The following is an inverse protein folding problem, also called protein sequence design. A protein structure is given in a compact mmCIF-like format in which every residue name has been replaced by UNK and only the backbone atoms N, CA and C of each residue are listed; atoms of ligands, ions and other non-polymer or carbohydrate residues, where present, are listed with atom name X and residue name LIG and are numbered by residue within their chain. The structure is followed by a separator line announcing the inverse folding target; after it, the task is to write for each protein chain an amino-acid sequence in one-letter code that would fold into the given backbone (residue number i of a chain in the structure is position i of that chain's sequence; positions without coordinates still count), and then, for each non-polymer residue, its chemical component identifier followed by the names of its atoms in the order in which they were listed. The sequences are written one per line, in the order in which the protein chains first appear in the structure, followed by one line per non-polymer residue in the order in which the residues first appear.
data_IF_832625035322
#
_entry.id   IF_832625035322
#
_cell.length_a   1.000
_cell.length_b   1.000
_cell.length_c   1.000
_cell.angle_alpha   90.00
_cell.angle_beta   90.00
_cell.angle_gamma   90.00
#
_symmetry.space_group_name_H-M   'P 1'
#
loop_
_entity.id
_entity.type
_entity.pdbx_description
1 polymer ?
#
# COMPACT_ATOMS: atom_id res chain seq x y z
N UNK A 1 28.32 -58.46 -39.36
CA UNK A 1 28.84 -57.65 -38.31
C UNK A 1 29.52 -56.70 -38.64
N UNK A 2 28.01 -55.64 -39.15
CA UNK A 2 28.91 -54.28 -39.41
C UNK A 2 27.56 -53.31 -39.38
N UNK A 3 26.69 -53.79 -38.92
CA UNK A 3 25.51 -52.35 -38.51
C UNK A 3 25.20 -52.28 -37.12
N UNK A 4 25.65 -52.62 -36.21
CA UNK A 4 25.36 -52.61 -34.45
C UNK A 4 26.64 -51.64 -34.16
N UNK A 5 27.59 -51.05 -34.91
CA UNK A 5 28.68 -50.08 -34.60
C UNK A 5 27.81 -49.13 -34.73
N UNK A 6 27.12 -48.71 -36.09
CA UNK A 6 26.56 -47.20 -36.32
C UNK A 6 26.25 -46.76 -35.69
N UNK A 7 24.46 -47.49 -35.30
CA UNK A 7 23.81 -46.63 -34.66
C UNK A 7 23.84 -46.39 -33.03
N UNK A 8 24.73 -46.77 -32.96
CA UNK A 8 25.60 -46.46 -31.36
C UNK A 8 26.77 -45.11 -31.41
N UNK A 9 27.51 -45.25 -32.93
CA UNK A 9 28.15 -44.01 -33.09
C UNK A 9 26.83 -42.51 -33.50
N UNK A 10 25.92 -42.94 -33.86
CA UNK A 10 24.89 -41.86 -34.28
C UNK A 10 24.10 -41.49 -32.81
N UNK A 11 23.95 -42.16 -32.33
CA UNK A 11 23.03 -41.80 -31.07
C UNK A 11 23.99 -41.27 -29.73
N UNK A 12 25.75 -41.31 -29.75
CA UNK A 12 26.47 -40.74 -28.71
C UNK A 12 27.06 -39.67 -29.17
N UNK A 13 26.86 -39.30 -30.59
CA UNK A 13 27.08 -38.00 -31.46
C UNK A 13 25.81 -36.93 -31.43
N UNK A 14 24.71 -37.57 -31.23
CA UNK A 14 23.43 -36.52 -31.02
C UNK A 14 22.96 -36.37 -29.34
N UNK A 15 23.88 -37.02 -28.79
CA UNK A 15 24.22 -36.43 -27.12
C UNK A 15 25.28 -35.79 -26.88
N UNK A 16 25.91 -35.51 -27.59
CA UNK A 16 26.94 -34.68 -27.71
C UNK A 16 26.65 -33.19 -27.87
N UNK A 17 25.92 -33.52 -29.61
CA UNK A 17 25.88 -32.04 -29.96
C UNK A 17 24.14 -31.67 -29.17
N UNK A 18 23.42 -32.49 -28.41
CA UNK A 18 22.59 -31.52 -27.72
C UNK A 18 22.69 -30.75 -26.22
N UNK A 19 24.09 -31.65 -25.53
CA UNK A 19 24.63 -31.02 -24.55
C UNK A 19 25.51 -29.63 -24.64
N UNK A 20 25.85 -29.44 -26.10
CA UNK A 20 26.62 -28.45 -26.66
C UNK A 20 25.63 -27.31 -26.92
N UNK A 21 24.57 -26.73 -27.11
CA UNK A 21 23.61 -25.79 -27.40
C UNK A 21 22.53 -25.76 -26.71
N UNK A 22 22.52 -25.49 -25.16
CA UNK A 22 21.70 -25.21 -24.83
C UNK A 22 21.89 -24.51 -23.34
N UNK A 23 22.23 -22.91 -24.16
CA UNK A 23 22.20 -21.89 -22.68
C UNK A 23 23.30 -22.19 -21.68
N UNK A 24 24.27 -21.57 -21.99
CA UNK A 24 24.78 -20.35 -21.06
C UNK A 24 24.56 -18.69 -21.77
N UNK A 25 23.30 -18.34 -21.17
CA UNK A 25 23.50 -17.50 -20.03
C UNK A 25 22.93 -17.32 -19.03
N UNK A 26 23.04 -18.18 -17.82
CA UNK A 26 22.60 -17.93 -16.42
C UNK A 26 23.21 -17.65 -15.54
N UNK A 27 24.84 -17.13 -16.19
CA UNK A 27 26.12 -16.26 -14.99
C UNK A 27 26.28 -14.81 -15.05
N UNK A 28 25.54 -14.26 -16.11
CA UNK A 28 25.74 -12.80 -16.29
C UNK A 28 24.50 -11.79 -15.71
N UNK A 29 23.17 -13.11 -15.52
CA UNK A 29 21.81 -11.90 -14.87
C UNK A 29 22.13 -11.89 -13.68
N UNK A 30 22.55 -12.93 -12.65
CA UNK A 30 22.97 -12.52 -11.02
C UNK A 30 24.02 -10.91 -10.95
N UNK A 31 24.95 -11.17 -11.47
CA UNK A 31 25.99 -10.35 -11.74
C UNK A 31 25.54 -8.92 -12.05
N UNK A 32 24.65 -8.47 -13.12
CA UNK A 32 24.14 -7.62 -13.43
C UNK A 32 22.98 -6.75 -12.52
N UNK A 33 21.85 -7.83 -12.12
CA UNK A 33 21.05 -7.62 -11.11
C UNK A 33 21.87 -7.58 -9.29
N UNK A 34 23.33 -8.24 -9.38
CA UNK A 34 23.92 -7.48 -8.47
C UNK A 34 24.85 -6.45 -8.58
N UNK A 35 25.20 -5.73 -9.77
CA UNK A 35 25.79 -4.79 -9.61
C UNK A 35 24.65 -3.40 -9.89
N UNK A 36 23.45 -3.72 -10.26
CA UNK A 36 21.94 -3.03 -9.93
C UNK A 36 21.79 -2.66 -8.70
N UNK A 37 22.19 -3.74 -7.72
CA UNK A 37 21.53 -3.50 -6.22
C UNK A 37 22.63 -2.75 -5.73
N UNK A 38 23.34 -2.53 -6.20
CA UNK A 38 24.68 -1.82 -5.90
C UNK A 38 24.96 -0.02 -6.23
N UNK A 39 23.89 0.46 -6.88
CA UNK A 39 23.61 1.58 -6.81
C UNK A 39 21.81 1.45 -6.67
N UNK A 40 21.93 1.43 -5.12
CA UNK A 40 21.02 1.29 -4.76
C UNK A 40 19.58 2.16 -5.22
N UNK A 41 18.67 1.36 -5.02
CA UNK A 41 16.68 1.98 -5.47
C UNK A 41 16.45 3.53 -4.81
N UNK A 42 17.29 4.41 -5.68
CA UNK A 42 17.02 5.67 -4.65
C UNK A 42 15.71 6.66 -5.67
N UNK A 43 14.68 6.74 -5.10
CA UNK A 43 13.88 7.03 -5.18
C UNK A 43 13.38 8.46 -5.15
N UNK A 44 13.06 9.35 -5.88
CA UNK A 44 12.73 10.70 -5.67
C UNK A 44 11.08 10.84 -5.57
N UNK A 45 10.88 11.46 -4.63
CA UNK A 45 9.61 11.80 -4.09
C UNK A 45 9.61 13.13 -4.20
N UNK A 46 8.45 13.53 -5.54
CA UNK A 46 8.17 14.79 -6.18
C UNK A 46 7.04 15.07 -6.15
N UNK A 47 5.82 14.23 -5.96
CA UNK A 47 4.04 14.28 -6.02
C UNK A 47 3.64 14.07 -4.34
N UNK A 48 2.41 14.80 -3.88
CA UNK A 48 1.91 14.99 -2.70
C UNK A 48 1.96 13.57 -2.10
N UNK A 49 1.20 12.89 -3.31
CA UNK A 49 1.03 11.67 -2.53
C UNK A 49 1.56 10.32 -3.50
N UNK A 50 2.70 9.72 -3.08
CA UNK A 50 3.30 8.76 -3.68
C UNK A 50 3.39 7.46 -3.13
N UNK A 51 2.86 7.15 -3.99
CA UNK A 51 2.75 4.96 -3.54
C UNK A 51 3.42 4.13 -4.53
N UNK A 52 3.78 3.34 -3.35
CA UNK A 52 4.97 2.73 -4.00
C UNK A 52 4.91 0.62 -3.36
N UNK A 53 5.11 0.15 -4.24
CA UNK A 53 5.85 -1.39 -3.90
C UNK A 53 7.34 -1.85 -4.00
N UNK A 54 7.87 -0.68 -4.39
CA UNK A 54 9.33 -1.38 -4.04
C UNK A 54 10.03 -0.79 -2.66
N UNK A 55 10.86 -1.90 -2.58
CA UNK A 55 12.14 -1.69 -1.74
C UNK A 55 13.22 -0.27 -1.84
N UNK A 56 13.96 0.39 -0.79
CA UNK A 56 14.48 1.18 -1.36
C UNK A 56 15.15 2.75 -0.66
N UNK A 57 15.72 3.25 -0.62
CA UNK A 57 15.91 4.81 -0.24
C UNK A 57 14.71 5.97 -1.18
N UNK A 58 13.92 6.41 -0.20
CA UNK A 58 12.97 7.55 -0.58
C UNK A 58 13.61 8.70 -0.78
N UNK A 59 13.77 10.11 -1.51
CA UNK A 59 14.47 10.92 -0.69
C UNK A 59 13.49 12.03 -1.18
N UNK A 60 13.33 13.17 -0.61
CA UNK A 60 12.42 14.41 -0.61
C UNK A 60 13.33 15.51 -0.92
N UNK A 61 12.90 16.65 -1.22
CA UNK A 61 13.86 18.35 -1.00
C UNK A 61 12.78 19.19 -1.09
N UNK A 62 12.35 20.23 -0.01
CA UNK A 62 11.69 21.28 -0.69
C UNK A 62 12.76 22.55 -0.45
N UNK A 63 12.57 23.23 -1.65
CA UNK A 63 13.67 24.16 -1.64
C UNK A 63 12.95 25.44 -1.62
N UNK A 64 13.77 26.50 -1.10
CA UNK A 64 12.52 28.13 -0.63
C UNK A 64 12.18 28.32 -2.13
N UNK A 65 11.18 29.05 -2.22
CA UNK A 65 10.83 29.54 -3.40
C UNK A 65 11.68 30.97 -3.90
N UNK A 66 12.63 30.73 -5.05
CA UNK A 66 13.22 31.44 -5.28
C UNK A 66 12.49 32.93 -5.74
N UNK A 67 12.95 34.00 -5.06
CA UNK A 67 12.40 35.30 -5.25
C UNK A 67 12.93 35.99 -6.20
N UNK A 68 12.51 35.91 -7.27
CA UNK A 68 12.64 36.84 -8.36
C UNK A 68 12.58 37.84 -8.42
N UNK A 69 13.95 38.32 -8.15
CA UNK A 69 14.37 39.53 -8.01
C UNK A 69 14.06 40.30 -9.58
N UNK A 70 13.28 40.29 -9.96
CA UNK A 70 13.11 41.59 -10.97
C UNK A 70 12.89 42.92 -10.42
N UNK A 71 13.91 43.51 -10.00
CA UNK A 71 14.31 45.22 -9.81
C UNK A 71 14.46 45.44 -11.09
N UNK A 72 13.46 46.15 -11.63
CA UNK A 72 13.26 46.93 -12.62
C UNK A 72 12.58 47.68 -12.05
N UNK A 73 13.46 48.85 -11.44
CA UNK A 73 12.92 50.22 -11.32
C UNK A 73 12.92 51.33 -13.12
N UNK A 74 11.83 50.69 -13.59
CA UNK A 74 11.08 51.66 -14.27
C UNK A 74 9.54 52.45 -13.76
N UNK A 75 10.33 53.65 -13.29
CA UNK A 75 9.09 54.62 -13.43
C UNK A 75 8.21 54.68 -14.77
N UNK A 76 6.91 54.45 -14.35
CA UNK A 76 5.92 55.20 -15.60
C UNK A 76 4.43 55.46 -14.57
N UNK A 77 4.08 56.43 -14.88
CA UNK A 77 2.29 56.53 -14.77
C UNK A 77 1.82 55.83 -15.19
N UNK A 78 0.50 55.40 -14.44
CA UNK A 78 -0.72 55.32 -15.20
C UNK A 78 -1.76 55.27 -14.44
N UNK A 79 -2.92 56.30 -13.52
CA UNK A 79 -3.87 56.29 -12.65
C UNK A 79 -5.12 56.14 -13.71
N UNK A 80 -5.82 55.42 -13.59
CA UNK A 80 -7.82 55.42 -13.60
C UNK A 80 -8.46 54.38 -14.61
N UNK A 81 -8.82 53.43 -13.96
CA UNK A 81 -10.27 53.20 -14.49
C UNK A 81 -10.46 52.09 -13.48
N UNK A 82 -12.23 52.18 -12.75
CA UNK A 82 -12.70 50.95 -12.00
C UNK A 82 -13.68 50.32 -12.89
N UNK A 83 -13.66 48.77 -12.88
CA UNK A 83 -15.13 48.20 -12.89
C UNK A 83 -15.23 47.60 -14.42
N UNK A 84 -15.24 46.29 -14.40
CA UNK A 84 -16.66 45.54 -14.56
C UNK A 84 -16.18 44.12 -14.27
N UNK A 85 -17.00 43.17 -14.22
CA UNK A 85 -17.10 42.19 -13.88
C UNK A 85 -17.33 40.92 -15.53
N UNK A 86 -16.91 40.29 -15.83
CA UNK A 86 -17.40 38.68 -16.15
C UNK A 86 -17.07 37.93 -16.74
N UNK A 87 -16.57 36.45 -16.18
CA UNK A 87 -16.20 35.15 -17.12
C UNK A 87 -16.02 35.12 -18.57
N UNK A 88 -15.09 34.38 -18.83
CA UNK A 88 -14.91 33.01 -19.96
C UNK A 88 -13.76 32.21 -19.42
N UNK A 89 -14.46 30.52 -19.41
CA UNK A 89 -13.58 29.19 -19.09
C UNK A 89 -12.30 29.32 -20.38
N UNK A 90 -11.00 28.97 -19.79
CA UNK A 90 -10.46 28.12 -20.77
C UNK A 90 -9.25 27.24 -20.78
N UNK A 91 -8.97 26.35 -19.77
CA UNK A 91 -7.68 25.39 -20.33
C UNK A 91 -6.54 26.49 -19.91
N UNK A 92 -5.80 26.01 -18.65
CA UNK A 92 -4.60 25.49 -18.37
C UNK A 92 -4.34 24.27 -17.62
N UNK A 93 -3.56 23.24 -18.38
CA UNK A 93 -3.54 22.21 -17.50
C UNK A 93 -2.58 22.51 -15.96
N UNK A 94 -3.23 22.14 -15.26
CA UNK A 94 -2.90 22.30 -13.64
C UNK A 94 -1.69 20.83 -13.87
N UNK A 95 -0.33 21.14 -14.03
CA UNK A 95 0.93 20.40 -13.47
C UNK A 95 0.41 20.41 -11.86
N UNK A 96 -0.31 19.67 -11.44
CA UNK A 96 -0.44 19.33 -9.89
C UNK A 96 0.91 19.27 -9.20
N UNK A 97 1.81 19.60 -8.83
CA UNK A 97 3.09 19.50 -8.23
C UNK A 97 4.00 21.30 -7.65
N UNK A 98 3.07 20.96 -6.87
CA UNK A 98 3.31 21.08 -4.83
C UNK A 98 2.10 21.74 -4.05
N UNK A 99 2.13 21.05 -3.40
CA UNK A 99 1.12 21.60 -2.26
C UNK A 99 1.47 23.08 -1.89
N UNK A 100 0.78 23.84 -1.35
CA UNK A 100 0.67 24.96 -0.83
C UNK A 100 1.71 24.85 0.87
N UNK A 101 2.05 25.74 1.30
CA UNK A 101 2.76 26.11 2.49
C UNK A 101 2.15 25.08 3.65
N UNK A 102 0.70 24.88 3.46
CA UNK A 102 -0.14 24.37 4.76
C UNK A 102 -0.19 22.80 4.37
N UNK A 103 -0.03 22.12 2.97
CA UNK A 103 -0.25 20.85 2.71
C UNK A 103 0.30 19.56 2.89
N UNK A 104 -0.25 18.58 3.77
CA UNK A 104 0.05 17.01 4.15
C UNK A 104 0.19 16.85 3.44
N UNK A 105 1.31 16.01 2.89
CA UNK A 105 1.76 14.91 2.12
C UNK A 105 2.49 13.43 2.91
N UNK A 106 2.30 12.29 1.50
CA UNK A 106 2.41 11.38 1.93
C UNK A 106 3.09 10.19 1.13
N UNK A 107 4.03 9.75 1.47
CA UNK A 107 4.56 8.54 0.79
C UNK A 107 3.54 6.72 1.15
N UNK A 108 3.21 6.38 0.41
CA UNK A 108 2.05 5.23 1.33
C UNK A 108 2.73 3.90 0.30
N UNK A 109 3.23 3.02 1.43
CA UNK A 109 4.13 1.61 0.98
C UNK A 109 2.97 0.73 1.02
N UNK A 110 3.13 -0.11 -0.17
CA UNK A 110 2.16 -1.37 0.22
C UNK A 110 3.45 -2.54 -0.34
N UNK A 111 3.31 -3.52 0.54
CA UNK A 111 4.13 -4.45 0.33
C UNK A 111 3.10 -6.13 -0.19
N UNK A 112 3.47 -7.27 -0.32
CA UNK A 112 2.92 -8.40 -0.27
C UNK A 112 2.17 -9.00 0.53
N UNK A 113 1.26 -9.34 0.57
CA UNK A 113 0.14 -9.91 1.71
C UNK A 113 0.79 -10.43 2.82
N UNK A 114 2.08 -11.60 2.50
CA UNK A 114 2.93 -12.12 4.01
C UNK A 114 4.21 -11.45 4.22
N UNK A 115 4.12 -10.05 3.81
CA UNK A 115 4.90 -9.11 4.42
C UNK A 115 4.83 -7.68 5.07
N UNK A 116 5.42 -7.44 6.20
CA UNK A 116 5.31 -5.82 6.63
C UNK A 116 6.89 -5.00 6.11
N UNK A 117 6.03 -3.62 6.76
CA UNK A 117 7.24 -2.45 6.07
C UNK A 117 8.10 -2.13 7.21
N UNK A 118 9.43 -1.81 6.97
CA UNK A 118 10.15 -1.26 7.93
C UNK A 118 10.81 -0.19 7.28
N UNK A 119 10.43 1.03 7.89
CA UNK A 119 10.78 2.70 7.44
C UNK A 119 11.64 2.75 8.53
N UNK A 120 13.44 2.82 7.83
CA UNK A 120 14.61 3.71 8.87
C UNK A 120 14.75 4.83 8.22
N UNK A 121 14.53 5.93 9.03
CA UNK A 121 15.01 7.39 8.69
C UNK A 121 16.52 7.36 8.92
N UNK A 122 16.92 8.06 7.74
CA UNK A 122 18.30 8.11 7.32
C UNK A 122 18.64 9.36 7.32
N UNK A 123 17.53 10.45 6.83
CA UNK A 123 18.10 11.87 7.37
C UNK A 123 16.67 12.60 7.62
N UNK A 124 16.77 13.17 8.50
CA UNK A 124 15.42 14.14 8.82
C UNK A 124 15.84 15.77 8.89
N UNK A 125 15.54 16.44 7.77
CA UNK A 125 15.93 18.42 8.20
C UNK A 125 14.26 18.57 8.07
N UNK A 126 13.08 18.55 9.14
CA UNK A 126 12.09 19.09 8.93
C UNK A 126 11.94 19.98 10.25
N UNK A 127 11.73 21.00 10.29
CA UNK A 127 11.99 22.21 11.59
C UNK A 127 10.64 22.55 12.05
N UNK A 128 10.41 21.65 13.25
CA UNK A 128 9.63 22.20 14.07
C UNK A 128 8.62 23.01 14.17
N UNK A 129 9.64 24.40 14.18
CA UNK A 129 9.30 25.85 14.28
C UNK A 129 8.71 26.49 13.72
N UNK A 130 8.58 25.84 12.55
CA UNK A 130 8.02 26.58 10.95
C UNK A 130 6.82 25.92 10.95
N UNK A 131 6.53 24.98 11.71
CA UNK A 131 5.57 24.25 11.80
C UNK A 131 5.56 22.92 10.77
N UNK A 132 7.05 22.65 10.36
CA UNK A 132 6.80 21.43 10.08
C UNK A 132 7.12 20.13 11.13
N UNK A 133 6.35 18.95 10.24
CA UNK A 133 5.82 18.26 11.09
C UNK A 133 6.06 16.62 10.54
N UNK A 134 6.59 15.42 10.47
CA UNK A 134 6.74 14.61 10.28
C UNK A 134 5.49 13.39 10.49
N UNK A 135 5.02 12.23 10.51
CA UNK A 135 4.38 11.55 10.92
C UNK A 135 4.29 9.74 10.13
N UNK A 136 5.07 8.95 11.43
CA UNK A 136 4.72 7.14 10.54
C UNK A 136 3.35 7.14 11.42
N UNK A 137 2.56 6.30 9.98
CA UNK A 137 1.45 5.61 10.31
C UNK A 137 1.65 4.34 10.02
N UNK A 138 1.60 3.19 11.44
CA UNK A 138 1.20 1.75 10.93
C UNK A 138 -0.53 1.23 10.71
N UNK A 139 -0.13 1.33 9.45
CA UNK A 139 -1.22 1.29 8.10
C UNK A 139 -1.37 2.56 6.84
N UNK A 140 -2.13 2.57 6.68
CA UNK A 140 -2.97 3.75 5.91
C UNK A 140 -4.06 4.95 6.64
N UNK A 141 -4.14 5.84 6.04
CA UNK A 141 -4.56 7.25 6.24
C UNK A 141 -4.95 8.09 4.82
N UNK A 142 -6.28 7.76 4.74
CA UNK A 142 -6.95 8.37 4.06
C UNK A 142 -8.19 8.97 3.69
N UNK A 143 -8.81 10.65 4.45
CA UNK A 143 -9.87 11.13 4.38
C UNK A 143 -9.93 10.81 5.85
N UNK A 144 -8.87 10.85 7.04
CA UNK A 144 -9.39 11.12 8.26
C UNK A 144 -10.15 9.01 8.86
N UNK A 145 -10.12 7.98 7.38
CA UNK A 145 -10.07 6.96 8.33
C UNK A 145 -8.48 6.45 7.96
N UNK A 146 -8.64 5.18 8.61
CA UNK A 146 -7.40 4.37 8.69
C UNK A 146 -7.39 2.62 8.32
N UNK A 147 -6.85 2.46 7.63
CA UNK A 147 -6.54 0.96 7.57
C UNK A 147 -5.04 0.25 8.37
N UNK A 148 -5.37 -1.04 8.93
CA UNK A 148 -6.88 -1.30 9.35
C UNK A 148 -7.57 -0.03 10.39
N UNK A 149 -8.97 -0.74 10.29
CA UNK A 149 -9.87 -0.04 11.06
C UNK A 149 -9.73 -0.22 12.40
N UNK A 150 -10.20 0.79 13.38
CA UNK A 150 -9.24 0.91 15.13
C UNK A 150 -9.89 -0.28 15.43
N UNK A 151 -10.85 -0.87 14.93
CA UNK A 151 -11.12 -2.04 15.94
C UNK A 151 -10.93 -3.62 15.41
N UNK A 152 -10.16 -3.63 14.08
CA UNK A 152 -9.87 -4.78 13.44
C UNK A 152 -7.99 -4.97 13.97
N UNK A 153 -7.56 -3.56 13.58
CA UNK A 153 -6.16 -3.19 14.09
C UNK A 153 -5.93 -3.59 16.25
N UNK A 154 -4.74 -4.65 16.09
CA UNK A 154 -4.36 -4.49 17.33
C UNK A 154 -3.71 -3.90 18.36
N UNK A 155 -3.50 -2.56 17.82
CA UNK A 155 -2.89 -1.73 18.36
C UNK A 155 -4.24 -0.25 18.18
N UNK A 156 -4.12 0.61 19.59
CA UNK A 156 -5.14 2.00 19.20
C UNK A 156 -4.30 2.72 18.57
N UNK A 157 -5.02 3.21 17.92
CA UNK A 157 -4.58 4.76 16.98
C UNK A 157 -3.32 5.26 17.60
N UNK A 158 -3.47 5.69 18.49
CA UNK A 158 -2.44 6.40 19.21
C UNK A 158 -1.01 6.16 19.28
N UNK A 159 -0.94 4.82 19.29
CA UNK A 159 0.12 3.95 19.50
C UNK A 159 0.15 3.72 17.62
N UNK A 160 -0.30 3.75 16.69
CA UNK A 160 0.07 4.00 15.21
C UNK A 160 0.60 4.76 15.21
N UNK A 161 0.33 6.07 15.10
CA UNK A 161 0.79 7.35 14.75
C UNK A 161 1.91 7.56 15.63
N UNK A 162 3.19 8.15 15.08
CA UNK A 162 4.07 8.18 15.68
C UNK A 162 4.90 9.73 15.12
N UNK A 163 4.82 10.80 15.66
CA UNK A 163 4.70 12.09 15.04
C UNK A 163 6.39 12.73 15.31
N UNK A 164 7.01 12.78 14.40
CA UNK A 164 8.39 13.71 14.94
C UNK A 164 8.80 14.58 13.97
N UNK A 165 9.74 15.65 14.30
CA UNK A 165 10.30 16.84 13.75
C UNK A 165 11.86 17.26 14.10
N UNK A 166 12.56 17.80 13.48
CA UNK A 166 13.75 18.17 14.01
C UNK A 166 13.60 19.26 14.83
N UNK A 167 13.72 19.35 15.85
CA UNK A 167 14.21 20.40 16.98
C UNK A 167 15.62 21.06 17.08
N UNK A 168 15.38 22.58 16.65
CA UNK A 168 16.96 23.20 16.49
C UNK A 168 17.46 23.61 18.01
N UNK A 169 17.79 22.61 18.37
CA UNK A 169 18.75 22.70 20.11
C UNK A 169 20.07 23.77 19.78
N UNK A 170 19.70 24.57 20.52
CA UNK A 170 20.96 25.65 20.07
C UNK A 170 22.02 24.99 20.96
N UNK A 171 23.26 25.09 20.03
CA UNK A 171 24.70 24.58 20.14
C UNK A 171 25.15 25.64 21.61
N UNK A 172 25.16 24.73 22.77
CA UNK A 172 26.02 25.09 23.89
C UNK A 172 26.57 23.81 23.96
N UNK A 173 27.63 23.71 24.02
CA UNK A 173 28.32 22.85 24.15
C UNK A 173 28.67 21.59 23.60
N UNK A 174 29.71 20.60 22.81
CA UNK A 174 30.51 20.15 21.33
C UNK A 174 29.92 18.73 21.62
N UNK A 175 29.06 18.81 19.97
CA UNK A 175 28.81 17.72 19.18
C UNK A 175 29.77 16.76 19.24
N UNK A 176 29.56 15.84 20.27
CA UNK A 176 30.39 14.54 20.50
C UNK A 176 29.43 13.23 21.19
N UNK A 177 28.35 13.33 21.66
CA UNK A 177 27.30 12.39 22.10
C UNK A 177 25.84 12.29 21.37
N UNK A 178 25.62 13.18 20.29
CA UNK A 178 24.83 12.60 19.30
C UNK A 178 24.83 11.60 18.15
N UNK A 179 25.47 10.58 18.56
CA UNK A 179 25.56 9.36 17.47
C UNK A 179 23.76 9.38 16.96
N UNK A 180 23.04 10.03 16.08
CA UNK A 180 22.08 9.77 15.57
C UNK A 180 21.19 8.15 16.05
N UNK A 181 20.83 8.65 17.32
CA UNK A 181 19.75 7.11 17.09
C UNK A 181 18.82 7.29 15.65
N UNK A 182 18.96 6.42 14.60
CA UNK A 182 18.46 6.06 13.66
C UNK A 182 16.97 5.91 13.96
N UNK A 183 16.23 6.48 13.80
CA UNK A 183 14.38 5.94 13.65
C UNK A 183 13.81 4.69 12.80
N UNK A 184 13.58 4.47 13.46
CA UNK A 184 13.44 2.86 12.96
C UNK A 184 11.53 2.20 13.12
N UNK A 185 10.86 2.69 12.16
CA UNK A 185 9.18 2.56 12.42
C UNK A 185 8.78 1.08 12.00
N UNK A 186 8.15 0.38 12.18
CA UNK A 186 7.67 -1.10 11.74
C UNK A 186 5.69 -1.10 11.75
N UNK A 187 5.85 -1.49 10.45
CA UNK A 187 4.11 -1.93 10.63
C UNK A 187 3.71 -3.30 11.02
N UNK A 188 2.71 -3.30 11.50
CA UNK A 188 2.02 -5.10 11.50
C UNK A 188 1.42 -5.56 10.69
N UNK A 189 0.87 -4.55 9.31
CA UNK A 189 0.68 -5.11 8.40
C UNK A 189 1.18 -4.88 7.04
N UNK A 190 0.69 -5.23 5.89
CA UNK A 190 1.78 -5.45 4.60
C UNK A 190 1.54 -3.66 4.32
N UNK A 191 1.19 -2.82 4.73
CA UNK A 191 1.05 -1.30 4.66
C UNK A 191 1.56 -0.34 5.47
N UNK A 192 2.26 0.62 4.96
CA UNK A 192 2.84 1.76 5.81
C UNK A 192 2.32 3.19 5.44
N UNK A 193 2.39 4.71 6.36
CA UNK A 193 2.35 5.53 5.66
C UNK A 193 3.44 6.56 6.12
N UNK A 194 4.25 7.34 5.69
CA UNK A 194 4.96 8.27 5.58
C UNK A 194 4.19 9.77 5.61
N UNK A 195 3.71 10.59 6.42
CA UNK A 195 2.88 11.58 6.09
C UNK A 195 3.84 12.79 6.71
N UNK A 196 4.26 14.19 5.76
CA UNK A 196 5.36 15.06 5.59
C UNK A 196 4.27 16.09 5.47
N UNK A 197 4.67 17.31 6.45
CA UNK A 197 4.10 19.23 6.10
C UNK A 197 5.64 19.32 6.28
N UNK A 198 5.99 20.20 5.32
CA UNK A 198 7.37 21.11 4.83
C UNK A 198 6.66 22.76 4.55
N UNK A 199 6.71 23.50 5.38
CA UNK A 199 6.00 24.70 4.73
C UNK A 199 6.83 25.48 4.34
N UNK A 200 8.46 25.76 4.64
CA UNK A 200 8.94 26.76 3.56
C UNK A 200 10.37 25.92 2.59
N UNK A 201 11.17 24.90 4.16
CA UNK A 201 12.31 24.53 3.45
C UNK A 201 12.35 23.10 4.12
N UNK A 202 13.24 22.20 3.35
CA UNK A 202 13.40 20.69 4.67
C UNK A 202 13.87 20.04 3.41
N UNK A 203 14.17 18.61 3.85
CA UNK A 203 14.27 17.51 3.40
C UNK A 203 14.50 16.33 4.13
N UNK A 204 14.22 14.87 3.68
CA UNK A 204 14.23 14.00 4.01
C UNK A 204 14.98 12.72 3.46
N UNK A 205 15.32 11.54 4.52
CA UNK A 205 15.89 10.48 3.31
C UNK A 205 15.48 9.26 4.46
N UNK A 206 14.11 8.26 3.32
CA UNK A 206 13.84 7.55 4.35
C UNK A 206 14.13 5.69 3.31
N UNK A 207 14.65 4.89 4.41
CA UNK A 207 14.47 3.50 3.69
C UNK A 207 13.59 2.55 3.72
N UNK A 208 12.78 1.28 2.79
CA UNK A 208 12.18 1.23 3.43
C UNK A 208 12.53 -0.12 2.69
N UNK A 209 12.46 -1.22 3.66
CA UNK A 209 12.65 -2.79 3.57
C UNK A 209 11.03 -3.50 3.72
N UNK A 210 11.05 -4.72 3.43
CA UNK A 210 9.75 -5.58 3.21
C UNK A 210 10.12 -6.57 3.89
N UNK A 211 9.62 -7.36 5.18
CA UNK A 211 10.10 -8.22 6.06
C UNK A 211 9.10 -9.56 6.03
N UNK A 212 8.67 -10.91 6.31
CA UNK A 212 8.73 -11.91 6.04
C UNK A 212 7.46 -11.52 7.36
N UNK A 213 5.95 -12.02 6.92
CA UNK A 213 4.99 -11.86 8.17
C UNK A 213 4.35 -13.44 8.00
N UNK A 214 4.41 -14.04 8.76
CA UNK A 214 3.64 -15.76 9.20
C UNK A 214 2.60 -15.64 9.19
N UNK A 215 2.35 -14.56 9.86
CA UNK A 215 0.54 -14.30 10.01
C UNK A 215 -0.03 -13.03 9.95
N UNK A 216 -0.45 -13.07 8.49
CA UNK A 216 -0.86 -11.87 7.66
C UNK A 216 -2.59 -12.01 8.22
N UNK A 217 -2.76 -10.88 8.73
CA UNK A 217 -4.36 -10.87 9.11
C UNK A 217 -4.95 -9.66 8.33
N UNK A 218 -4.54 -8.66 8.72
CA UNK A 218 -4.81 -7.41 7.63
C UNK A 218 -3.97 -7.02 6.24
N UNK A 219 -4.15 -6.99 5.12
CA UNK A 219 -3.83 -7.05 4.07
C UNK A 219 -4.73 -5.94 3.23
N UNK A 220 -3.48 -5.11 2.53
CA UNK A 220 -4.06 -4.00 1.59
C UNK A 220 -4.05 -5.08 0.15
N UNK A 221 -4.73 -5.09 -0.62
CA UNK A 221 -4.45 -5.40 -2.02
C UNK A 221 -3.93 -4.18 -2.77
N UNK A 222 -3.68 -4.89 -3.90
CA UNK A 222 -3.37 -4.35 -4.89
C UNK A 222 -3.64 -5.16 -6.59
N UNK A 223 -4.16 -6.13 -6.24
CA UNK A 223 -5.06 -6.90 -6.73
C UNK A 223 -3.91 -7.52 -7.68
N UNK A 224 -2.57 -7.70 -7.48
CA UNK A 224 -1.75 -8.46 -7.91
C UNK A 224 -1.35 -10.01 -7.46
N UNK A 225 -1.76 -10.32 -6.46
CA UNK A 225 -1.77 -11.65 -5.24
C UNK A 225 -3.09 -12.60 -6.76
N UNK A 226 -2.34 -14.03 -6.89
CA UNK A 226 -3.63 -14.61 -7.10
C UNK A 226 -4.65 -15.18 -6.24
N UNK A 227 -4.19 -14.95 -5.03
CA UNK A 227 -5.65 -15.18 -3.81
C UNK A 227 -4.77 -14.98 -2.91
N UNK A 228 -5.95 -14.61 -1.70
CA UNK A 228 -5.65 -13.84 -0.40
C UNK A 228 -6.59 -14.76 0.85
N UNK A 229 -5.83 -14.83 1.61
CA UNK A 229 -5.69 -15.67 2.58
C UNK A 229 -5.92 -15.26 4.25
N UNK A 230 -7.35 -14.76 4.23
CA UNK A 230 -7.39 -14.22 5.78
C UNK A 230 -7.75 -15.29 6.30
N UNK A 231 -7.35 -15.33 7.60
CA UNK A 231 -6.85 -16.23 8.86
C UNK A 231 -6.92 -15.40 10.37
N UNK A 232 -8.12 -16.18 11.12
CA UNK A 232 -7.81 -15.04 12.82
C UNK A 232 -6.34 -16.06 12.90
N UNK A 233 -6.04 -16.89 12.92
CA UNK A 233 -5.04 -18.13 13.82
C UNK A 233 -5.25 -18.63 15.18
N UNK A 234 -6.52 -18.66 15.06
CA UNK A 234 -6.74 -19.34 16.58
C UNK A 234 -7.21 -17.82 17.65
N UNK A 235 -6.87 -16.63 17.43
CA UNK A 235 -6.77 -15.49 17.88
C UNK A 235 -8.11 -14.49 17.89
N UNK A 236 -8.69 -14.31 18.75
CA UNK A 236 -10.02 -13.56 18.78
C UNK A 236 -9.70 -12.19 18.59
N UNK A 237 -9.45 -12.49 16.81
CA UNK A 237 -9.19 -10.98 16.32
C UNK A 237 -9.91 -10.61 15.10
N UNK A 238 -10.53 -9.78 14.51
CA UNK A 238 -10.81 -9.84 13.24
C UNK A 238 -9.59 -9.37 12.32
N UNK A 239 -9.71 -10.35 10.67
CA UNK A 239 -8.82 -9.82 9.84
C UNK A 239 -9.54 -9.35 8.46
N UNK A 240 -8.72 -7.99 7.95
CA UNK A 240 -9.38 -7.58 6.95
C UNK A 240 -8.97 -7.10 5.31
N UNK A 241 -9.07 -7.32 4.41
CA UNK A 241 -8.65 -7.47 3.40
C UNK A 241 -9.37 -6.29 2.43
N UNK A 242 -8.81 -5.05 2.23
CA UNK A 242 -8.89 -3.97 1.68
C UNK A 242 -8.48 -3.48 0.27
N UNK A 243 -9.10 -3.17 -1.09
CA UNK A 243 -8.53 -2.55 -2.11
C UNK A 243 -9.43 -1.33 -2.39
N UNK A 244 -8.26 -0.57 -2.67
CA UNK A 244 -8.66 0.64 -3.00
C UNK A 244 -9.12 0.84 -4.77
N UNK A 245 -10.00 0.22 -5.06
CA UNK A 245 -10.75 0.22 -6.27
C UNK A 245 -12.02 -1.00 -6.17
N UNK A 246 -12.89 -0.35 -6.88
CA UNK A 246 -13.66 -1.23 -7.55
C UNK A 246 -13.59 -2.59 -7.98
N UNK A 247 -14.12 -3.30 -7.34
CA UNK A 247 -13.59 -5.16 -7.44
C UNK A 247 -14.75 -5.79 -7.76
N UNK A 248 -14.36 -7.18 -7.98
CA UNK A 248 -15.18 -8.27 -8.04
C UNK A 248 -14.62 -9.46 -7.16
N UNK A 249 -15.11 -9.72 -5.63
CA UNK A 249 -14.62 -10.77 -4.79
C UNK A 249 -15.02 -11.94 -5.24
N UNK A 250 -14.45 -12.84 -5.05
CA UNK A 250 -14.49 -14.39 -5.34
C UNK A 250 -14.28 -15.24 -4.09
N UNK A 251 -15.32 -15.72 -3.12
CA UNK A 251 -15.01 -16.63 -1.85
C UNK A 251 -14.82 -17.82 -2.76
N UNK A 252 -13.17 -18.28 -2.62
CA UNK A 252 -12.92 -19.81 -3.14
C UNK A 252 -13.11 -20.66 -2.30
N UNK A 253 -12.77 -20.31 -0.71
CA UNK A 253 -13.11 -21.34 -0.22
C UNK A 253 -13.29 -21.08 1.50
N UNK A 254 -14.33 -21.41 2.28
CA UNK A 254 -14.95 -20.58 3.69
C UNK A 254 -14.73 -21.57 4.87
N UNK A 255 -14.12 -21.93 5.80
CA UNK A 255 -14.31 -22.12 7.13
C UNK A 255 -14.33 -21.29 8.30
N UNK A 256 -15.51 -21.08 9.03
CA UNK A 256 -15.84 -19.75 9.83
C UNK A 256 -16.98 -20.32 10.37
N UNK A 257 -16.75 -19.69 12.02
CA UNK A 257 -17.69 -20.51 13.30
C UNK A 257 -17.78 -21.93 13.12
N UNK A 258 -18.89 -23.26 13.75
CA UNK A 258 -19.25 -24.40 13.40
C UNK A 258 -18.83 -24.71 12.32
N UNK A 259 -17.70 -25.61 12.21
CA UNK A 259 -17.58 -25.79 10.77
C UNK A 259 -18.45 -27.53 10.39
N UNK A 260 -19.38 -27.77 11.03
CA UNK A 260 -20.35 -28.70 10.55
C UNK A 260 -21.44 -28.45 9.67
N UNK A 261 -21.65 -27.39 9.58
CA UNK A 261 -22.81 -26.72 8.74
C UNK A 261 -22.34 -26.07 7.25
N UNK A 262 -23.50 -26.53 6.64
CA UNK A 262 -22.82 -25.79 4.77
C UNK A 262 -22.93 -24.31 5.17
N UNK A 263 -22.26 -23.82 4.07
CA UNK A 263 -22.33 -21.93 3.97
C UNK A 263 -23.56 -21.73 4.16
N UNK A 264 -23.32 -20.50 4.52
CA UNK A 264 -25.31 -20.32 4.96
C UNK A 264 -25.39 -18.19 5.07
N UNK A 265 -26.02 -17.60 5.01
CA UNK A 265 -26.19 -16.25 4.80
C UNK A 265 -26.36 -15.86 6.67
N UNK A 266 -25.95 -15.13 7.27
CA UNK A 266 -25.75 -15.12 8.56
C UNK A 266 -25.58 -13.78 9.41
N UNK A 267 -26.54 -13.10 8.60
CA UNK A 267 -26.76 -11.84 8.88
C UNK A 267 -28.14 -12.10 9.82
N UNK A 268 -29.10 -12.78 9.73
CA UNK A 268 -30.25 -13.18 10.26
C UNK A 268 -29.94 -13.93 11.68
N UNK A 269 -28.69 -14.78 11.73
CA UNK A 269 -28.63 -15.45 12.74
C UNK A 269 -27.88 -15.22 13.90
N UNK A 270 -27.52 -14.13 13.52
CA UNK A 270 -26.00 -13.38 14.67
C UNK A 270 -25.14 -14.43 15.15
N UNK A 271 -24.57 -14.30 14.03
CA UNK A 271 -23.17 -15.47 14.37
C UNK A 271 -21.93 -14.14 14.74
N UNK A 272 -21.06 -15.03 15.74
CA UNK A 272 -20.33 -14.14 16.06
C UNK A 272 -19.05 -14.17 15.37
N UNK A 273 -19.02 -15.46 14.30
CA UNK A 273 -17.66 -15.77 13.81
C UNK A 273 -18.43 -15.44 11.90
N UNK A 274 -17.92 -14.62 11.36
CA UNK A 274 -18.57 -14.04 9.82
C UNK A 274 -17.81 -13.53 8.56
N UNK A 275 -17.98 -14.37 7.82
CA UNK A 275 -17.27 -13.19 6.93
C UNK A 275 -18.14 -12.14 6.11
N UNK A 276 -17.75 -10.97 5.94
CA UNK A 276 -18.68 -9.83 5.70
C UNK A 276 -18.35 -9.61 4.33
N UNK A 277 -18.26 -9.05 3.05
CA UNK A 277 -18.11 -8.65 1.96
C UNK A 277 -18.72 -7.60 1.80
N UNK A 278 -18.21 -6.66 1.45
CA UNK A 278 -19.14 -5.38 0.94
C UNK A 278 -17.89 -4.21 0.70
N UNK A 279 -18.37 -2.49 0.27
CA UNK A 279 -17.61 -1.80 -0.09
C UNK A 279 -17.79 -0.45 0.36
N UNK A 280 -16.81 0.66 1.27
CA UNK A 280 -16.95 2.00 1.13
C UNK A 280 -16.30 2.99 0.45
N UNK A 281 -16.95 4.02 1.11
CA UNK A 281 -16.25 5.54 0.13
C UNK A 281 -14.83 5.55 0.93
N UNK A 282 -14.35 4.76 1.80
CA UNK A 282 -13.26 4.81 3.05
C UNK A 282 -12.47 4.25 3.42
N UNK A 283 -11.66 4.15 4.28
CA UNK A 283 -10.33 2.83 4.41
C UNK A 283 -11.52 1.70 5.73
N UNK A 284 -12.46 2.29 6.37
CA UNK A 284 -13.02 1.88 7.28
C UNK A 284 -14.20 0.28 7.05
N UNK A 285 -13.61 -0.60 7.36
CA UNK A 285 -14.63 -1.51 7.01
C UNK A 285 -15.94 -1.91 7.76
N UNK A 286 -15.68 -1.38 8.89
CA UNK A 286 -17.14 -1.26 9.48
C UNK A 286 -18.36 -0.37 9.36
N UNK A 287 -18.01 1.18 8.36
CA UNK A 287 -19.15 1.23 7.37
C UNK A 287 -19.69 1.03 6.21
N UNK A 288 -18.80 -0.15 6.21
CA UNK A 288 -18.87 -0.64 4.54
C UNK A 288 -20.38 -1.11 4.30
N UNK A 289 -21.00 -1.13 2.93
CA UNK A 289 -22.17 -1.69 2.40
C UNK A 289 -21.97 -2.77 2.08
N UNK A 290 -22.86 -4.15 2.86
CA UNK A 290 -22.19 -5.57 2.65
C UNK A 290 -23.07 -5.76 1.74
N UNK A 291 -22.57 -6.47 0.62
CA UNK A 291 -23.00 -7.38 -0.39
C UNK A 291 -23.70 -8.48 0.36
N UNK A 292 -22.83 -9.49 1.07
CA UNK A 292 -22.68 -10.63 1.87
C UNK A 292 -22.59 -10.91 2.87
N UNK A 293 -23.39 -11.44 4.18
CA UNK A 293 -22.60 -12.17 5.05
C UNK A 293 -22.92 -13.47 5.51
N UNK A 294 -21.48 -14.29 5.47
CA UNK A 294 -21.57 -15.84 4.99
C UNK A 294 -21.20 -16.13 6.41
N UNK A 295 -21.49 -17.19 6.78
CA UNK A 295 -20.57 -18.49 7.48
C UNK A 295 -20.85 -19.84 7.62
N UNK A 296 -19.97 -21.13 8.38
CA UNK A 296 -20.52 -22.07 7.82
C UNK A 296 -18.72 -22.63 7.21
N UNK A 297 -19.08 -23.91 6.28
CA UNK A 297 -17.85 -24.38 5.60
C UNK A 297 -18.04 -25.11 4.78
N UNK A 298 -16.98 -24.75 3.47
CA UNK A 298 -17.38 -25.07 2.08
C UNK A 298 -16.70 -26.38 2.09
N UNK A 299 -17.56 -27.68 1.71
CA UNK A 299 -16.77 -28.72 1.44
C UNK A 299 -16.21 -29.10 0.35
N UNK A 300 -15.69 -28.16 -0.18
CA UNK A 300 -14.45 -27.82 -1.35
C UNK A 300 -14.55 -26.36 -1.82
N UNK A 301 -14.33 -26.12 -3.22
CA UNK A 301 -14.41 -24.82 -3.71
C UNK A 301 -15.55 -24.30 -3.83
N UNK A 302 -15.79 -23.11 -3.60
CA UNK A 302 -17.06 -22.26 -3.79
C UNK A 302 -16.74 -21.53 -4.79
N UNK A 303 -17.80 -20.66 -5.82
CA UNK A 303 -17.45 -20.05 -6.63
C UNK A 303 -18.52 -18.67 -6.27
N UNK A 304 -18.74 -17.91 -5.50
CA UNK A 304 -19.03 -16.85 -4.52
C UNK A 304 -18.72 -15.17 -5.36
N UNK A 305 -19.00 -14.96 -6.42
CA UNK A 305 -18.84 -13.43 -6.97
C UNK A 305 -19.68 -12.56 -6.15
N UNK A 306 -18.93 -11.85 -6.11
CA UNK A 306 -19.79 -10.53 -5.76
C UNK A 306 -19.02 -9.29 -6.12
N UNK A 307 -19.71 -8.24 -7.35
CA UNK A 307 -18.93 -7.35 -7.66
C UNK A 307 -19.60 -6.28 -7.22
N UNK A 308 -18.18 -5.49 -6.45
CA UNK A 308 -18.51 -4.02 -5.17
C UNK A 308 -18.19 -3.08 -6.24
N UNK A 309 -18.88 -1.98 -6.07
CA UNK A 309 -18.95 -0.65 -7.18
C UNK A 309 -18.34 0.21 -6.08
N UNK A 310 -17.51 0.38 -5.37
CA UNK A 310 -17.60 1.47 -4.46
C UNK A 310 -15.80 1.64 -4.52
N UNK A 311 -15.63 3.11 -3.65
CA UNK A 311 -14.12 3.86 -3.81
C UNK A 311 -13.06 2.86 -2.99
N UNK A 312 -13.80 1.99 -2.05
CA UNK A 312 -13.13 1.07 -1.80
C UNK A 312 -13.62 -0.82 -1.81
N UNK A 313 -13.07 -1.61 -1.90
CA UNK A 313 -13.56 -3.28 -1.84
C UNK A 313 -12.94 -4.09 -0.32
N UNK A 314 -14.57 -4.19 0.80
CA UNK A 314 -13.47 -4.94 1.91
C UNK A 314 -14.00 -6.43 1.92
N UNK A 315 -13.80 -7.13 2.44
CA UNK A 315 -13.47 -8.33 2.90
C UNK A 315 -13.25 -8.43 4.32
N UNK A 316 -14.00 -9.08 5.47
CA UNK A 316 -13.77 -8.65 6.51
C UNK A 316 -14.21 -9.99 7.40
N UNK A 317 -13.31 -10.49 8.32
CA UNK A 317 -13.35 -12.06 8.79
C UNK A 317 -13.60 -11.45 10.33
N UNK A 318 -14.77 -11.97 10.52
CA UNK A 318 -15.14 -11.11 12.27
C UNK A 318 -14.82 -12.69 12.88
N UNK A 319 -14.25 -12.61 14.13
CA UNK A 319 -13.99 -13.58 14.62
C UNK A 319 -14.02 -13.53 16.23
N UNK A 320 -15.00 -14.56 16.75
CA UNK A 320 -14.78 -14.78 18.28
C UNK A 320 -13.77 -15.35 19.13
N UNK A 321 -12.96 -15.93 18.22
CA UNK A 321 -11.63 -16.61 18.82
C UNK A 321 -12.03 -17.94 18.86
N UNK A 322 -13.27 -18.78 19.19
CA UNK A 322 -13.41 -19.68 19.39
C UNK A 322 -13.64 -20.93 18.37
N UNK A 323 -13.00 -20.49 17.05
CA UNK A 323 -12.82 -21.40 16.01
C UNK A 323 -11.62 -20.68 15.17
N UNK A 324 -11.00 -21.56 14.21
CA UNK A 324 -9.86 -21.18 13.43
C UNK A 324 -10.78 -21.14 12.36
N UNK A 325 -11.15 -19.75 12.49
CA UNK A 325 -11.66 -18.76 11.16
C UNK A 325 -10.72 -18.99 9.87
N UNK A 326 -11.20 -18.92 8.74
CA UNK A 326 -9.96 -19.09 7.49
C UNK A 326 -10.81 -18.94 6.44
N UNK A 327 -10.61 -17.85 5.54
CA UNK A 327 -11.51 -17.92 4.11
C UNK A 327 -10.39 -17.35 3.26
N UNK A 328 -10.75 -18.08 2.15
CA UNK A 328 -9.52 -17.90 0.43
C UNK A 328 -10.77 -16.84 -0.03
N UNK A 329 -9.89 -15.87 -0.61
CA UNK A 329 -10.95 -15.29 -1.79
C UNK A 329 -9.54 -14.66 -2.83
N UNK A 330 -10.12 -14.50 -3.86
CA UNK A 330 -9.85 -13.47 -5.15
C UNK A 330 -10.38 -12.44 -5.05
N UNK A 331 -9.38 -11.20 -5.68
CA UNK A 331 -10.06 -10.05 -5.65
C UNK A 331 -9.45 -9.91 -7.22
N UNK A 332 -9.78 -8.69 -8.10
CA UNK A 332 -9.71 -8.43 -9.79
C UNK A 332 -10.60 -7.18 -9.34
N UNK A 333 -9.71 -6.55 -10.54
CA UNK A 333 -10.80 -4.86 -10.82
C UNK A 333 -11.90 -5.04 -11.13
N UNK A 334 -13.05 -4.95 -10.91
CA UNK A 334 -13.98 -4.98 -11.92
C UNK A 334 -14.10 -4.48 -13.44
N UNK A 335 -14.49 -4.77 -14.22
CA UNK A 335 -14.75 -4.49 -16.07
C UNK A 335 -16.15 -3.91 -16.24
N UNK A 336 -16.29 -3.14 -17.19
CA UNK A 336 -17.76 -2.44 -17.64
C UNK A 336 -18.87 -3.86 -17.38
N UNK A 337 -18.80 -5.13 -17.95
CA UNK A 337 -19.32 -6.03 -17.95
C UNK A 337 -19.96 -5.94 -16.32
N UNK A 338 -19.14 -6.19 -15.42
CA UNK A 338 -19.51 -5.96 -14.03
C UNK A 338 -20.73 -5.38 -13.10
N UNK A 339 -20.68 -3.88 -13.99
CA UNK A 339 -21.59 -3.17 -13.69
C UNK A 339 -22.93 -4.02 -13.64
N UNK A 340 -23.48 -4.30 -14.77
CA UNK A 340 -24.67 -4.94 -14.85
C UNK A 340 -25.07 -6.01 -13.70
N UNK A 341 -23.96 -6.63 -12.94
CA UNK A 341 -24.43 -7.51 -12.00
C UNK A 341 -23.44 -7.20 -10.49
N UNK A 342 -23.72 -5.83 -10.74
CA UNK A 342 -22.96 -4.69 -9.14
C UNK A 342 -24.15 -5.71 -8.17
N UNK A 343 -23.12 -6.42 -6.90
CA UNK A 343 -23.80 -6.47 -5.93
C UNK A 343 -24.06 -5.38 -4.87
N UNK A 344 -23.39 -4.32 -4.65
CA UNK A 344 -23.29 -3.41 -4.22
C UNK A 344 -22.39 -2.25 -5.25
N UNK A 345 -23.33 -1.16 -4.82
CA UNK A 345 -22.93 0.23 -5.66
C UNK A 345 -22.54 1.50 -4.33
N UNK A 346 -21.61 1.48 -4.19
CA UNK A 346 -22.17 2.98 -3.33
C UNK A 346 -21.92 4.85 -3.77
N UNK A 347 -22.64 5.54 -3.08
CA UNK A 347 -22.89 6.64 -3.80
C UNK A 347 -21.14 7.10 -3.64
N UNK A 348 -20.69 7.82 -4.74
CA UNK A 348 -19.71 8.31 -5.27
C UNK A 348 -19.87 9.90 -4.39
#
# INVERSE_FOLDING_TARGET
MALRGVTVLFFQVLILCFQAKAWNPVRRSYELKQEAATLGNVHLVTECMHVTSEEGEFSFIKLPPTRSTSSWTGTDSWSGLAGLESEAAGASGEVAANGGPATVCGVYFVADPDQIIEITMKQVNVDCHTGGLMAFVDGWELNGQYFPGEQDHEQRLERRIQEFCTEQTLPQWPAKAAASKAWVFRSSQNCALVQYRIPERGSFVISARFLHNSKPCNIMAEGLAPYYMLRNYGQPRNCTLTALFPAVVSVIALEVGPGNKNVHYCERVRSDDKLEVGGSTGLDPHQMTKASTICGRSGGRMDLDQSILCGTTSVRLVSSGQYNNQAMVTIRMAEEADLRLAAVMCAM
#
